data_IF_338897502441
#
_entry.id   IF_338897502441
#
_cell.length_a   1.000
_cell.length_b   1.000
_cell.length_c   1.000
_cell.angle_alpha   90.00
_cell.angle_beta   90.00
_cell.angle_gamma   90.00
#
_symmetry.space_group_name_H-M   'P 1'
#
loop_
_entity.id
_entity.type
_entity.pdbx_description
1 polymer ?
#
# COMPACT_ATOMS: atom_id res chain seq x y z
N UNK A 1 12.63 -21.93 -9.35
CA UNK A 1 11.56 -21.23 -8.94
C UNK A 1 12.37 -19.71 -9.18
N UNK A 2 11.56 -18.57 -9.51
CA UNK A 2 11.64 -17.65 -10.33
C UNK A 2 12.11 -16.77 -8.89
N UNK A 3 12.86 -16.10 -8.65
CA UNK A 3 13.56 -15.08 -7.58
C UNK A 3 13.26 -13.84 -8.20
N UNK A 4 12.36 -13.12 -7.64
CA UNK A 4 11.93 -11.70 -7.46
C UNK A 4 12.81 -10.79 -6.95
N UNK A 5 13.64 -11.23 -5.88
CA UNK A 5 14.61 -10.47 -5.58
C UNK A 5 16.05 -10.71 -6.28
N UNK A 6 16.65 -9.49 -7.11
CA UNK A 6 18.24 -9.47 -7.85
C UNK A 6 18.68 -10.74 -6.74
N UNK A 7 19.37 -11.48 -7.09
CA UNK A 7 20.28 -12.27 -6.28
C UNK A 7 21.53 -11.38 -6.05
N UNK A 8 21.95 -10.07 -6.55
CA UNK A 8 23.13 -9.36 -5.69
C UNK A 8 22.00 -8.26 -4.66
N UNK A 9 21.23 -7.98 -4.71
CA UNK A 9 20.52 -7.15 -4.06
C UNK A 9 20.46 -7.69 -2.88
N UNK A 10 19.97 -9.18 -3.06
CA UNK A 10 19.88 -9.95 -1.39
C UNK A 10 21.06 -10.31 -0.89
N UNK A 11 22.38 -10.30 -1.51
CA UNK A 11 23.79 -10.37 -1.52
C UNK A 11 24.74 -9.50 -0.55
N UNK A 12 24.08 -7.94 -1.07
CA UNK A 12 24.43 -6.49 -0.49
C UNK A 12 24.30 -6.18 0.78
N UNK A 13 22.53 -6.86 0.94
CA UNK A 13 21.93 -6.82 2.21
C UNK A 13 21.81 -7.23 3.12
N UNK A 14 22.87 -8.19 3.73
CA UNK A 14 22.35 -9.26 4.45
C UNK A 14 21.16 -9.69 4.73
N UNK A 15 20.42 -9.04 4.06
CA UNK A 15 18.69 -9.84 4.45
C UNK A 15 18.14 -8.33 4.87
N UNK A 16 16.58 -8.42 4.04
CA UNK A 16 15.89 -7.56 4.34
C UNK A 16 15.37 -7.46 5.92
N UNK A 17 15.17 -6.22 6.54
CA UNK A 17 14.61 -5.92 7.94
C UNK A 17 13.25 -5.35 7.66
N UNK A 18 13.14 -4.50 6.98
CA UNK A 18 11.77 -3.62 6.37
C UNK A 18 11.60 -3.58 4.62
N UNK A 19 10.44 -4.09 4.80
CA UNK A 19 9.75 -4.48 3.11
C UNK A 19 8.66 -2.96 3.07
N UNK A 20 8.89 -1.92 2.40
CA UNK A 20 7.60 -1.44 1.90
C UNK A 20 7.05 -1.72 0.61
N UNK A 21 5.99 -1.77 0.60
CA UNK A 21 5.07 -2.64 -0.57
C UNK A 21 4.29 -1.08 -1.19
N UNK A 22 5.00 -0.36 -2.35
CA UNK A 22 5.04 0.99 -2.72
C UNK A 22 4.72 0.86 -4.02
N UNK A 23 5.16 -0.25 -4.65
CA UNK A 23 4.78 -0.19 -6.85
C UNK A 23 3.20 -0.16 -6.62
N UNK A 24 2.64 0.26 -7.45
CA UNK A 24 1.22 0.80 -7.79
C UNK A 24 1.07 1.38 -9.20
N UNK A 25 0.16 0.78 -9.94
CA UNK A 25 -0.34 1.01 -10.90
C UNK A 25 -1.81 1.37 -10.93
N UNK A 26 -2.24 2.20 -11.68
CA UNK A 26 -4.08 2.25 -12.11
C UNK A 26 -3.71 2.19 -13.97
N UNK A 27 -5.45 1.59 -14.03
CA UNK A 27 -6.38 1.36 -15.19
C UNK A 27 -7.31 2.00 -15.25
N UNK A 28 -7.52 2.96 -15.02
CA UNK A 28 -9.05 3.86 -14.84
C UNK A 28 -10.00 3.40 -15.73
N UNK A 29 -11.02 2.98 -15.94
CA UNK A 29 -12.20 2.82 -16.77
C UNK A 29 -13.85 2.35 -15.87
N UNK A 30 -14.42 3.20 -16.93
CA UNK A 30 -16.04 2.19 -16.75
C UNK A 30 -16.12 0.87 -16.17
N UNK A 31 -16.67 0.46 -15.39
CA UNK A 31 -16.85 -1.32 -15.45
C UNK A 31 -17.23 -1.53 -16.37
N UNK A 32 -18.34 -1.21 -16.89
CA UNK A 32 -18.71 -2.30 -18.43
C UNK A 32 -18.21 -2.25 -19.25
N UNK A 33 -16.81 -1.32 -19.44
CA UNK A 33 -16.09 -1.07 -20.72
C UNK A 33 -14.53 -1.35 -20.00
N UNK A 34 -14.48 -2.20 -19.16
CA UNK A 34 -13.02 -2.42 -18.70
C UNK A 34 -12.65 -3.73 -19.24
N UNK A 35 -11.35 -3.87 -19.53
CA UNK A 35 -10.81 -5.16 -20.62
C UNK A 35 -9.80 -6.26 -19.20
N UNK A 36 -10.16 -7.30 -19.03
CA UNK A 36 -9.61 -8.24 -18.76
C UNK A 36 -8.57 -8.02 -18.21
N UNK A 37 -7.61 -7.63 -19.75
CA UNK A 37 -6.02 -6.88 -20.10
C UNK A 37 -5.74 -5.92 -18.80
N UNK A 38 -6.72 -4.67 -18.71
CA UNK A 38 -6.59 -3.75 -17.56
C UNK A 38 -7.06 -3.92 -16.46
N UNK A 39 -7.66 -5.57 -15.90
CA UNK A 39 -7.96 -5.67 -14.82
C UNK A 39 -6.56 -6.62 -14.05
N UNK A 40 -6.37 -7.19 -14.75
CA UNK A 40 -5.59 -8.23 -14.68
C UNK A 40 -3.99 -7.55 -14.55
N UNK A 41 -3.42 -6.45 -15.40
CA UNK A 41 -2.36 -5.82 -15.16
C UNK A 41 -2.45 -4.79 -13.73
N UNK A 42 -3.66 -4.40 -13.20
CA UNK A 42 -3.44 -3.73 -12.09
C UNK A 42 -3.65 -4.89 -10.61
N UNK A 43 -4.35 -5.84 -11.15
CA UNK A 43 -3.91 -6.70 -9.92
C UNK A 43 -2.75 -7.84 -9.73
N UNK A 44 -2.08 -7.73 -11.28
CA UNK A 44 -0.81 -8.64 -11.13
C UNK A 44 -0.12 -7.73 -10.28
N UNK A 45 0.47 -6.35 -10.95
CA UNK A 45 1.60 -5.21 -10.46
C UNK A 45 1.19 -4.80 -8.82
N UNK A 46 -0.19 -4.85 -8.61
CA UNK A 46 -0.32 -4.00 -7.20
C UNK A 46 -0.62 -5.00 -5.54
N UNK A 47 -0.78 -6.15 -6.36
CA UNK A 47 -1.15 -7.67 -5.49
C UNK A 47 -0.60 -8.24 -5.97
N UNK A 48 -0.48 -9.28 -6.53
CA UNK A 48 0.25 -10.77 -7.28
C UNK A 48 1.87 -10.25 -7.10
N UNK A 49 2.62 -9.33 -7.09
CA UNK A 49 3.47 -8.91 -7.25
C UNK A 49 4.43 -8.95 -5.62
N UNK A 50 3.48 -7.95 -5.35
CA UNK A 50 3.21 -7.79 -3.94
C UNK A 50 3.43 -8.91 -2.54
N UNK A 51 2.33 -9.57 -2.86
CA UNK A 51 2.26 -11.11 -2.26
C UNK A 51 3.06 -12.06 -2.91
N UNK A 52 3.81 -11.87 -3.89
CA UNK A 52 5.48 -12.87 -4.28
C UNK A 52 6.42 -12.66 -3.10
N UNK A 53 7.02 -11.33 -3.51
CA UNK A 53 8.10 -10.33 -3.04
C UNK A 53 7.80 -10.77 -1.26
N UNK A 54 6.54 -10.10 -0.71
CA UNK A 54 6.02 -10.70 0.58
C UNK A 54 6.57 -11.80 0.79
N UNK A 55 6.02 -13.32 0.70
CA UNK A 55 6.02 -14.38 0.59
C UNK A 55 8.01 -14.75 0.91
N UNK A 56 8.43 -14.39 -0.37
CA UNK A 56 10.47 -13.91 -0.16
C UNK A 56 10.83 -14.01 1.23
N UNK A 57 10.38 -12.78 1.37
CA UNK A 57 11.06 -12.03 2.32
C UNK A 57 10.36 -12.43 4.03
N UNK A 58 9.53 -13.32 4.02
CA UNK A 58 8.20 -13.16 5.29
C UNK A 58 9.23 -14.28 6.30
N UNK A 59 9.90 -15.74 5.31
CA UNK A 59 10.57 -16.78 6.18
C UNK A 59 11.92 -15.86 6.52
N UNK A 60 12.61 -15.59 6.11
CA UNK A 60 14.17 -14.70 6.64
C UNK A 60 13.62 -13.49 7.87
N UNK A 61 12.67 -12.97 7.47
CA UNK A 61 11.99 -12.14 9.13
C UNK A 61 11.89 -12.68 10.33
N UNK A 62 11.22 -13.98 10.13
CA UNK A 62 10.72 -14.94 10.98
C UNK A 62 11.78 -15.50 11.35
N UNK A 63 12.95 -16.07 10.59
CA UNK A 63 13.45 -16.86 11.62
C UNK A 63 14.38 -15.99 11.99
N UNK A 64 14.93 -14.68 11.69
CA UNK A 64 15.55 -13.39 12.69
C UNK A 64 15.04 -12.96 14.08
N UNK A 65 13.27 -13.40 13.75
CA UNK A 65 12.58 -12.66 14.91
C UNK A 65 12.37 -11.03 14.70
N UNK A 66 12.26 -10.80 13.60
CA UNK A 66 12.09 -9.41 13.47
C UNK A 66 11.73 -8.83 12.21
N UNK A 67 10.79 -7.86 11.68
CA UNK A 67 10.89 -7.22 10.80
C UNK A 67 9.47 -6.49 10.58
N UNK A 68 9.59 -5.77 9.57
CA UNK A 68 8.42 -4.94 9.15
C UNK A 68 7.93 -4.67 7.82
N UNK A 69 6.74 -5.07 7.68
CA UNK A 69 5.79 -5.42 6.51
C UNK A 69 5.16 -4.21 6.15
N UNK A 70 5.10 -3.26 5.49
CA UNK A 70 4.32 -1.87 5.39
C UNK A 70 3.73 -1.80 3.92
N UNK A 71 2.31 -1.83 3.69
CA UNK A 71 1.72 -1.94 2.24
C UNK A 71 1.42 -0.73 1.99
N UNK A 72 1.54 -0.27 0.72
CA UNK A 72 0.97 0.85 0.83
C UNK A 72 -0.71 0.78 -0.11
N UNK A 73 -1.20 1.16 0.48
CA UNK A 73 -2.99 0.77 0.04
C UNK A 73 -3.15 2.24 -0.38
N UNK A 74 -4.57 2.59 -0.14
CA UNK A 74 -5.59 4.01 -0.86
C UNK A 74 -6.53 3.87 0.25
N UNK A 75 -6.94 4.97 0.34
CA UNK A 75 -8.54 5.19 0.66
C UNK A 75 -9.83 4.64 -0.14
N UNK A 76 -9.33 4.27 -1.33
CA UNK A 76 -10.23 3.45 -2.12
C UNK A 76 -10.34 2.82 -1.99
N UNK A 77 -9.44 1.57 -1.53
CA UNK A 77 -9.14 0.09 -1.37
C UNK A 77 -10.77 0.06 -0.21
N UNK A 78 -11.39 0.91 0.47
CA UNK A 78 -12.22 1.04 1.89
C UNK A 78 -13.32 1.54 1.10
N UNK A 79 -13.31 2.93 0.59
CA UNK A 79 -14.49 3.74 0.05
C UNK A 79 -14.58 3.32 -1.04
N UNK A 80 -14.53 2.53 -2.04
CA UNK A 80 -14.17 2.17 -3.79
C UNK A 80 -14.06 3.74 -4.20
N UNK A 81 -13.91 3.67 -5.55
CA UNK A 81 -14.00 5.23 -6.62
C UNK A 81 -14.91 4.42 -7.80
N UNK A 82 -15.99 5.28 -8.52
CA UNK A 82 -15.96 4.91 -10.37
C UNK A 82 -14.79 4.52 -10.95
N UNK A 83 -15.11 3.90 -11.75
CA UNK A 83 -14.11 3.80 -12.86
C UNK A 83 -12.78 3.29 -12.24
N UNK A 84 -12.45 3.07 -10.96
CA UNK A 84 -11.55 2.17 -10.20
C UNK A 84 -11.31 1.05 -9.63
N UNK A 85 -12.38 0.22 -10.26
CA UNK A 85 -12.86 -1.44 -9.88
C UNK A 85 -11.84 -2.19 -9.61
N UNK A 86 -10.54 -2.59 -10.66
CA UNK A 86 -9.42 -3.36 -10.21
C UNK A 86 -8.68 -2.58 -9.55
N UNK A 87 -8.38 -1.17 -9.47
CA UNK A 87 -7.40 -0.86 -8.44
C UNK A 87 -8.37 -0.72 -6.66
N UNK A 88 -9.60 -0.69 -6.89
CA UNK A 88 -9.90 -1.01 -5.70
C UNK A 88 -9.90 -1.95 -5.33
N UNK A 89 -10.58 -3.02 -6.08
CA UNK A 89 -10.06 -4.56 -5.71
C UNK A 89 -8.62 -4.72 -5.35
N UNK A 90 -7.67 -4.31 -6.01
CA UNK A 90 -6.39 -4.64 -5.63
C UNK A 90 -5.78 -4.11 -4.27
N UNK A 91 -6.26 -2.85 -4.25
CA UNK A 91 -6.01 -2.31 -2.62
C UNK A 91 -6.79 -2.73 -1.74
N UNK A 92 -8.15 -3.31 -1.54
CA UNK A 92 -8.85 -3.78 -0.60
C UNK A 92 -8.13 -4.99 -0.47
N UNK A 93 -7.74 -6.00 -1.60
CA UNK A 93 -6.93 -7.39 -1.49
C UNK A 93 -5.76 -7.07 -0.07
N UNK A 94 -4.84 -5.89 -0.48
CA UNK A 94 -3.68 -5.93 -0.21
C UNK A 94 -4.02 -5.70 1.80
N UNK A 95 -5.35 -5.18 2.09
CA UNK A 95 -6.02 -5.00 3.32
C UNK A 95 -6.43 -6.30 4.15
N UNK A 96 -6.85 -7.11 3.32
CA UNK A 96 -7.03 -8.46 3.96
C UNK A 96 -6.06 -9.24 3.84
N UNK A 97 -5.06 -9.44 3.24
CA UNK A 97 -3.70 -9.97 3.21
C UNK A 97 -3.04 -9.59 4.11
N UNK A 98 -2.67 -8.13 4.40
CA UNK A 98 -2.09 -7.81 5.68
C UNK A 98 -2.82 -8.52 6.80
N UNK A 99 -4.18 -8.49 7.35
CA UNK A 99 -4.48 -9.21 8.39
C UNK A 99 -4.29 -10.33 8.42
N UNK A 100 -4.59 -11.15 7.45
CA UNK A 100 -4.17 -12.67 7.55
C UNK A 100 -2.70 -13.05 7.52
N UNK A 101 -1.82 -12.23 7.09
CA UNK A 101 -0.14 -12.24 7.74
C UNK A 101 -0.04 -11.59 8.54
N UNK A 102 0.08 -10.93 9.05
CA UNK A 102 -0.04 -10.52 10.74
C UNK A 102 -0.72 -11.20 11.28
N UNK A 103 -1.61 -12.13 11.75
CA UNK A 103 -2.28 -13.23 12.59
C UNK A 103 -1.08 -14.27 12.45
N UNK A 104 -0.55 -14.56 11.38
CA UNK A 104 0.49 -15.80 11.23
C UNK A 104 1.64 -15.74 11.91
N UNK A 105 1.92 -14.56 11.73
CA UNK A 105 3.56 -14.00 11.78
C UNK A 105 4.24 -13.19 13.15
N UNK A 106 2.75 -12.67 13.92
CA UNK A 106 3.23 -11.67 14.92
C UNK A 106 3.80 -12.43 16.03
N UNK A 107 3.75 -13.61 16.09
CA UNK A 107 4.13 -13.86 17.12
C UNK A 107 6.05 -14.53 16.81
N UNK A 108 6.02 -14.20 15.90
CA UNK A 108 7.82 -14.46 15.18
C UNK A 108 8.23 -12.65 15.67
N UNK A 109 7.41 -11.38 15.87
CA UNK A 109 8.03 -10.41 16.25
C UNK A 109 8.67 -9.56 15.06
N UNK A 110 7.68 -9.88 13.40
CA UNK A 110 7.12 -9.63 12.53
C UNK A 110 5.90 -8.66 12.25
N UNK A 111 5.70 -7.31 12.40
CA UNK A 111 4.66 -6.75 12.14
C UNK A 111 4.28 -6.60 10.81
N UNK A 112 3.08 -6.46 10.29
CA UNK A 112 2.07 -6.41 9.28
C UNK A 112 1.25 -5.22 8.85
N UNK A 113 1.97 -3.63 8.25
CA UNK A 113 0.58 -3.09 8.26
C UNK A 113 0.27 -2.09 7.27
N UNK A 114 -0.24 -1.76 6.66
CA UNK A 114 -1.07 -0.99 5.88
C UNK A 114 -0.65 0.83 6.08
N UNK A 115 -0.50 1.44 5.03
CA UNK A 115 -0.70 2.96 5.01
C UNK A 115 -1.84 3.06 4.04
N UNK A 116 -2.87 3.91 4.39
CA UNK A 116 -3.79 4.09 3.17
C UNK A 116 -3.79 5.97 2.79
N UNK A 117 -3.46 6.22 2.00
CA UNK A 117 -3.29 7.46 1.58
C UNK A 117 -4.49 8.16 0.88
N UNK A 118 -4.89 9.25 1.46
CA UNK A 118 -6.21 9.95 0.48
C UNK A 118 -5.45 10.97 -0.93
N UNK A 119 -5.66 12.07 -1.18
CA UNK A 119 -4.87 12.48 -2.11
C UNK A 119 -4.02 13.36 -2.02
N UNK A 120 -2.40 13.05 -2.47
CA UNK A 120 -1.32 13.07 -2.37
C UNK A 120 -0.68 13.97 -3.73
N UNK A 121 -0.27 15.14 -3.68
CA UNK A 121 0.68 16.00 -4.30
C UNK A 121 1.52 15.33 -5.03
N UNK A 122 1.53 15.43 -6.38
CA UNK A 122 2.60 14.07 -7.21
C UNK A 122 2.31 14.96 -8.53
N UNK A 123 2.88 14.28 -9.28
CA UNK A 123 3.29 15.37 -10.57
C UNK A 123 1.88 14.52 -11.57
N UNK A 124 1.18 13.77 -10.92
CA UNK A 124 -0.10 13.41 -11.09
C UNK A 124 -1.28 14.20 -11.42
N UNK A 125 -1.12 14.99 -10.14
CA UNK A 125 -2.16 15.72 -9.43
C UNK A 125 -1.76 17.19 -9.86
N UNK A 126 -0.69 17.44 -10.12
CA UNK A 126 -0.49 19.00 -10.69
C UNK A 126 -0.63 18.84 -12.02
N UNK A 127 -1.21 18.25 -13.07
CA UNK A 127 -1.71 18.02 -14.08
C UNK A 127 -3.26 18.65 -14.21
N UNK A 128 -3.62 18.37 -13.14
CA UNK A 128 -5.38 18.66 -13.03
C UNK A 128 -5.58 19.89 -12.75
N UNK A 129 -6.75 20.53 -13.85
CA UNK A 129 -7.24 21.69 -13.90
C UNK A 129 -7.39 22.49 -12.72
N UNK A 130 -7.99 23.86 -12.44
CA UNK A 130 -8.25 24.32 -11.21
C UNK A 130 -9.92 23.85 -10.11
N UNK A 131 -10.66 23.16 -11.56
CA UNK A 131 -11.82 22.98 -11.03
C UNK A 131 -11.98 21.62 -10.63
N UNK A 132 -10.94 20.45 -10.87
CA UNK A 132 -10.65 19.37 -10.56
C UNK A 132 -10.12 19.35 -9.21
N UNK A 133 -8.93 20.43 -8.73
CA UNK A 133 -8.38 20.45 -7.65
C UNK A 133 -9.49 21.17 -6.40
N UNK A 134 -10.30 21.66 -6.92
CA UNK A 134 -11.35 22.60 -6.03
C UNK A 134 -12.28 21.15 -5.33
N UNK A 135 -12.79 20.42 -6.54
CA UNK A 135 -13.75 19.66 -6.26
C UNK A 135 -12.79 18.44 -5.28
N UNK A 136 -11.22 18.10 -5.81
CA UNK A 136 -11.09 17.19 -4.70
C UNK A 136 -10.71 17.87 -3.14
N UNK A 137 -10.38 18.97 -2.60
CA UNK A 137 -10.20 19.87 -2.05
C UNK A 137 -11.55 20.03 -1.06
N UNK A 138 -12.70 20.46 -1.96
CA UNK A 138 -14.12 20.19 -0.90
C UNK A 138 -14.08 19.07 -0.59
N UNK A 139 -13.92 18.04 -0.72
CA UNK A 139 -13.86 16.47 -0.57
C UNK A 139 -13.02 16.29 0.69
N UNK A 140 -12.07 16.91 0.69
CA UNK A 140 -10.80 16.43 2.15
C UNK A 140 -11.23 17.72 3.09
N UNK A 141 -11.90 17.15 4.74
CA UNK A 141 -12.22 18.20 5.04
C UNK A 141 -10.91 19.12 6.08
N UNK A 142 -9.62 18.61 5.50
CA UNK A 142 -8.59 19.14 5.69
C UNK A 142 -8.00 20.22 4.72
N UNK A 143 -9.14 20.42 3.87
CA UNK A 143 -9.00 21.26 2.73
C UNK A 143 -7.79 21.72 1.99
N UNK A 144 -6.89 20.41 1.96
CA UNK A 144 -5.81 20.65 1.37
C UNK A 144 -4.74 18.84 0.70
N UNK A 145 -4.46 18.78 -0.24
CA UNK A 145 -3.73 17.67 -0.37
C UNK A 145 -2.79 17.35 0.91
N UNK A 146 -2.45 15.96 0.76
CA UNK A 146 -1.31 15.76 1.31
C UNK A 146 0.14 15.60 1.35
N UNK A 147 1.01 15.71 1.65
CA UNK A 147 2.39 15.65 0.90
C UNK A 147 3.22 14.27 1.01
N UNK A 148 3.74 13.62 -0.37
CA UNK A 148 4.49 12.54 0.15
C UNK A 148 5.18 12.63 1.38
N UNK A 149 5.60 13.55 2.14
CA UNK A 149 6.44 12.99 3.35
C UNK A 149 5.34 12.71 4.77
N UNK A 150 4.00 13.15 4.32
CA UNK A 150 3.15 12.96 5.42
C UNK A 150 3.21 11.24 5.55
N UNK A 151 3.02 10.64 4.35
CA UNK A 151 2.94 9.60 4.28
C UNK A 151 4.33 8.52 4.28
N UNK A 152 5.36 9.18 4.07
CA UNK A 152 6.46 8.67 4.65
C UNK A 152 6.99 8.57 6.16
N UNK A 153 6.13 9.59 6.82
CA UNK A 153 6.11 10.16 8.08
C UNK A 153 5.44 8.75 8.85
N UNK A 154 4.36 8.33 8.20
CA UNK A 154 3.16 7.28 8.98
C UNK A 154 4.14 5.60 8.68
N UNK A 155 4.79 5.62 7.30
CA UNK A 155 5.77 4.03 7.14
C UNK A 155 6.59 4.50 8.24
N UNK A 156 7.21 5.84 8.19
CA UNK A 156 8.75 5.71 9.39
C UNK A 156 8.14 5.30 10.79
N UNK A 157 7.11 5.52 11.16
CA UNK A 157 6.54 4.88 12.09
C UNK A 157 6.25 3.91 12.26
N UNK A 158 5.42 3.30 11.30
CA UNK A 158 5.13 1.50 11.52
C UNK A 158 6.32 0.60 11.28
N UNK A 159 7.62 1.19 10.46
CA UNK A 159 8.77 0.83 10.56
C UNK A 159 9.97 0.66 11.94
N UNK A 160 9.36 1.39 12.95
CA UNK A 160 10.35 1.69 14.14
C UNK A 160 9.67 1.03 14.88
N UNK A 161 10.84 0.99 16.35
CA UNK A 161 10.59 0.09 17.33
C UNK A 161 9.20 0.38 18.32
N UNK A 162 8.48 1.78 18.18
CA UNK A 162 7.66 2.70 18.91
C UNK A 162 6.20 2.04 18.27
N UNK A 163 6.39 0.88 16.98
CA UNK A 163 4.76 0.05 16.42
C UNK A 163 5.44 -0.93 16.73
N UNK A 164 6.12 -1.25 17.89
CA UNK A 164 6.71 -3.07 17.84
C UNK A 164 5.21 -3.87 18.13
N UNK A 165 3.94 -3.63 19.10
CA UNK A 165 2.93 -3.60 19.18
C UNK A 165 1.74 -3.24 18.12
N UNK A 166 2.00 -2.68 16.73
CA UNK A 166 0.71 -2.29 16.04
C UNK A 166 1.31 -3.33 14.98
N UNK A 167 0.16 -4.50 14.36
CA UNK A 167 0.39 -4.93 13.72
C UNK A 167 -1.36 -5.51 12.82
N UNK A 168 -1.64 -5.50 11.03
CA UNK A 168 -2.65 -5.98 10.77
C UNK A 168 -3.46 -4.70 10.82
N UNK A 169 -3.10 -3.32 11.18
CA UNK A 169 -3.64 -2.08 11.11
C UNK A 169 -3.74 -1.49 9.66
N UNK A 170 -4.43 -0.96 8.79
CA UNK A 170 -3.90 0.45 8.24
C UNK A 170 -4.39 1.06 8.89
N UNK A 171 -3.04 2.01 8.49
CA UNK A 171 -3.53 3.69 9.10
C UNK A 171 -3.45 4.59 7.96
N UNK A 172 -4.91 5.14 8.17
CA UNK A 172 -5.22 6.29 7.30
C UNK A 172 -4.82 7.58 7.05
N UNK A 173 -3.94 8.12 5.98
CA UNK A 173 -3.33 9.43 5.98
C UNK A 173 -4.14 10.44 4.97
N UNK A 174 -5.26 10.89 5.02
CA UNK A 174 -6.40 11.06 3.91
C UNK A 174 -6.82 12.45 4.09
N UNK A 175 -6.14 13.21 5.41
CA UNK A 175 -6.71 14.41 5.99
C UNK A 175 -8.35 14.76 5.96
N UNK A 176 -8.78 13.30 6.61
CA UNK A 176 -10.32 13.12 7.37
C UNK A 176 -11.11 12.62 6.08
N UNK A 177 -10.97 12.26 4.68
CA UNK A 177 -11.87 11.86 3.96
C UNK A 177 -12.59 10.76 3.97
N UNK A 178 -11.84 9.79 5.11
CA UNK A 178 -12.30 8.64 5.66
C UNK A 178 -12.34 8.23 6.67
N UNK A 179 -12.92 8.40 8.15
CA UNK A 179 -12.53 8.17 9.23
C UNK A 179 -13.16 6.55 9.37
N UNK A 180 -12.78 5.58 9.94
CA UNK A 180 -12.67 4.42 9.68
C UNK A 180 -11.95 3.60 10.80
#
# INVERSE_FOLDING_TARGET
MSHWIHPEAEAELEGVDILVNNAGITKDGLFVRMSDADWDAVLEVNLTAMFRLTRELTHPMMRRRWGRIINITSIVGVTGNPGQANYCASKAGMIGLTKSLAQEIASRNVTVNCVAPGFIESAMTEKLNDKQKETIMGAIPMKRMGQGKEIAAAVLYLASNEAAYVTGQTLHVNGGMAMI
#
